data_IF_469588309430
#
_entry.id   IF_469588309430
#
_cell.length_a   1.000
_cell.length_b   1.000
_cell.length_c   1.000
_cell.angle_alpha   90.00
_cell.angle_beta   90.00
_cell.angle_gamma   90.00
#
_symmetry.space_group_name_H-M   'P 1'
#
loop_
_entity.id
_entity.type
_entity.pdbx_description
1 polymer ?
#
# COMPACT_ATOMS: atom_id res chain seq x y z
N UNK A 1 -5.21 26.50 16.74
CA UNK A 1 -6.22 26.04 17.41
C UNK A 1 -8.13 25.96 17.26
N UNK A 2 -8.27 27.17 16.99
CA UNK A 2 -9.65 26.71 16.28
C UNK A 2 -10.34 25.42 15.28
N UNK A 3 -9.37 25.75 13.83
CA UNK A 3 -9.31 24.63 13.33
C UNK A 3 -9.30 23.28 13.40
N UNK A 4 -8.66 22.72 14.67
CA UNK A 4 -8.37 21.46 15.09
C UNK A 4 -9.93 21.24 15.69
N UNK A 5 -10.72 21.71 16.10
CA UNK A 5 -11.86 21.36 16.41
C UNK A 5 -12.98 20.85 14.62
N UNK A 6 -12.51 21.24 13.79
CA UNK A 6 -13.15 21.18 12.12
C UNK A 6 -12.47 20.34 12.00
N UNK A 7 -11.15 19.56 12.12
CA UNK A 7 -10.57 18.50 11.11
C UNK A 7 -10.82 16.99 11.75
N UNK A 8 -10.98 16.12 11.48
CA UNK A 8 -11.56 14.75 12.05
C UNK A 8 -10.30 14.36 12.64
N UNK A 9 -8.87 14.52 12.25
CA UNK A 9 -8.11 14.08 13.30
C UNK A 9 -7.16 15.30 13.91
N UNK A 10 -7.86 16.09 14.44
CA UNK A 10 -6.82 17.47 15.26
C UNK A 10 -5.88 17.89 14.80
N UNK A 11 -5.43 17.30 13.57
CA UNK A 11 -4.00 17.68 12.45
C UNK A 11 -4.01 19.27 12.55
N UNK A 12 -2.87 19.56 13.53
CA UNK A 12 -2.67 20.81 13.80
C UNK A 12 -1.51 21.20 12.52
N UNK A 13 -0.64 20.58 12.73
CA UNK A 13 0.17 20.77 11.60
C UNK A 13 -0.61 20.89 9.91
N UNK A 14 -0.83 20.17 9.43
CA UNK A 14 -1.77 20.27 8.29
C UNK A 14 -2.36 21.35 8.19
N UNK A 15 -3.26 21.64 8.98
CA UNK A 15 -3.93 23.26 9.24
C UNK A 15 -2.77 24.43 9.40
N UNK A 16 -1.79 24.14 9.84
CA UNK A 16 -0.89 25.39 9.82
C UNK A 16 -0.55 25.89 8.76
N UNK A 17 -0.19 24.14 7.86
CA UNK A 17 0.50 24.86 6.95
C UNK A 17 -0.68 25.46 5.61
N UNK A 18 -1.65 24.73 6.04
CA UNK A 18 -2.79 24.99 4.87
C UNK A 18 -3.17 26.74 5.36
N UNK A 19 -2.92 27.16 6.44
CA UNK A 19 -3.19 28.68 6.51
C UNK A 19 -1.86 29.90 6.10
N UNK A 20 -0.77 29.24 6.30
CA UNK A 20 0.41 29.52 5.81
C UNK A 20 0.54 29.67 4.35
N UNK A 21 0.18 28.90 3.28
CA UNK A 21 0.04 28.79 1.75
C UNK A 21 -1.36 29.92 1.60
N UNK A 22 -2.66 30.02 2.47
CA UNK A 22 -3.57 30.73 1.84
C UNK A 22 -2.52 32.05 2.28
N UNK A 23 -1.96 32.24 3.28
CA UNK A 23 -1.57 33.52 3.70
C UNK A 23 -0.40 34.08 2.39
N UNK A 24 0.15 33.21 2.03
CA UNK A 24 1.33 33.64 0.97
C UNK A 24 0.42 33.81 -0.39
N UNK A 25 -0.68 33.36 -0.44
CA UNK A 25 -1.39 33.30 -2.04
C UNK A 25 -2.27 34.50 -1.68
N UNK A 26 -2.48 34.73 -0.51
CA UNK A 26 -3.41 36.59 -0.23
C UNK A 26 -2.36 37.62 -0.36
N UNK A 27 -0.90 37.45 0.02
CA UNK A 27 -0.04 38.34 -0.16
C UNK A 27 0.63 38.38 -1.88
N UNK A 28 0.55 37.35 -2.65
CA UNK A 28 0.57 37.74 -4.09
C UNK A 28 -0.50 38.18 -4.46
N UNK A 29 -1.73 38.13 -3.92
CA UNK A 29 -2.79 38.74 -4.66
C UNK A 29 -2.94 40.52 -4.11
N UNK A 30 -1.99 40.93 -3.46
CA UNK A 30 -2.09 42.24 -3.16
C UNK A 30 -0.91 42.78 -3.92
N UNK A 31 0.31 41.71 -3.43
CA UNK A 31 1.45 42.16 -4.55
C UNK A 31 1.15 42.89 -6.19
N UNK A 32 0.50 41.64 -6.88
CA UNK A 32 -0.19 41.77 -7.73
C UNK A 32 -0.99 43.25 -8.07
N UNK A 33 -1.95 43.57 -6.99
CA UNK A 33 -2.76 44.34 -7.17
C UNK A 33 -1.80 45.84 -6.82
N UNK A 34 -0.93 45.58 -6.37
CA UNK A 34 -0.07 46.85 -6.17
C UNK A 34 0.71 47.17 -7.30
N UNK A 35 1.29 46.02 -8.24
CA UNK A 35 2.00 46.26 -9.30
C UNK A 35 0.92 46.52 -10.22
N UNK A 36 -0.37 46.20 -10.00
CA UNK A 36 -1.17 46.85 -10.87
C UNK A 36 -1.24 48.02 -11.30
N UNK A 37 -1.63 48.85 -10.18
CA UNK A 37 -1.65 50.11 -9.97
C UNK A 37 -0.64 50.87 -10.24
N UNK A 38 0.72 50.42 -9.84
CA UNK A 38 1.78 51.14 -10.44
C UNK A 38 1.83 51.13 -12.23
N UNK A 39 1.65 49.66 -12.85
CA UNK A 39 1.99 50.17 -14.10
C UNK A 39 0.72 50.06 -14.99
N UNK A 40 -0.73 50.03 -14.57
CA UNK A 40 -1.49 50.80 -15.15
C UNK A 40 -2.23 52.61 -14.59
N UNK A 41 -0.99 52.96 -14.13
CA UNK A 41 -1.26 54.32 -13.47
C UNK A 41 -2.52 54.54 -12.69
N UNK A 42 -3.09 53.55 -12.01
CA UNK A 42 -4.62 53.84 -10.95
C UNK A 42 -4.27 53.56 -9.48
N UNK A 43 -5.13 54.41 -9.13
CA UNK A 43 -4.93 53.98 -7.48
C UNK A 43 -5.01 52.54 -7.36
N UNK A 44 -4.58 52.56 -5.58
CA UNK A 44 -4.59 50.90 -5.37
C UNK A 44 -5.83 50.41 -4.79
N UNK A 45 -6.45 49.26 -5.66
CA UNK A 45 -7.88 48.79 -5.43
C UNK A 45 -7.88 48.06 -4.28
N UNK A 46 -8.93 48.25 -3.17
CA UNK A 46 -9.22 46.89 -1.77
C UNK A 46 -10.39 46.02 -2.75
N UNK A 47 -10.05 46.19 -4.33
CA UNK A 47 -10.50 44.50 -4.63
C UNK A 47 -9.55 43.86 -4.74
N UNK A 48 -8.45 43.86 -4.36
CA UNK A 48 -7.22 42.60 -4.30
C UNK A 48 -7.21 42.11 -2.87
N UNK A 49 -7.95 42.91 -1.90
CA UNK A 49 -7.57 42.58 -0.56
C UNK A 49 -9.17 41.76 -0.08
N UNK A 50 -10.06 41.99 -0.87
CA UNK A 50 -11.59 41.19 -0.36
C UNK A 50 -11.21 40.28 -1.37
N UNK A 51 -10.84 39.83 -2.69
CA UNK A 51 -10.90 38.73 -3.80
C UNK A 51 -9.70 38.21 -3.36
N UNK A 52 -8.83 38.56 -3.04
CA UNK A 52 -7.26 37.66 -1.97
C UNK A 52 -8.21 36.90 -0.93
N UNK A 53 -9.04 37.62 0.19
CA UNK A 53 -9.67 36.40 0.86
C UNK A 53 -10.37 35.78 1.25
N UNK A 54 -11.40 35.60 -0.64
CA UNK A 54 -12.13 34.80 -1.30
C UNK A 54 -11.10 33.68 -1.93
N UNK A 55 -9.96 34.30 -2.43
CA UNK A 55 -9.26 33.01 -3.13
C UNK A 55 -8.22 32.14 -1.99
N UNK A 56 -8.08 32.59 -0.77
CA UNK A 56 -7.69 32.13 0.28
C UNK A 56 -8.62 31.24 0.94
N UNK A 57 -9.90 31.51 1.44
CA UNK A 57 -10.96 30.68 1.67
C UNK A 57 -11.03 29.68 0.83
N UNK A 58 -11.42 29.95 -0.77
CA UNK A 58 -11.16 28.73 -1.61
C UNK A 58 -10.27 27.89 -1.72
N UNK A 59 -9.37 28.69 -1.81
CA UNK A 59 -8.12 27.24 -1.43
C UNK A 59 -7.79 26.26 -0.45
N UNK A 60 -8.40 27.11 1.01
CA UNK A 60 -8.35 26.34 2.00
C UNK A 60 -9.52 25.25 2.29
N UNK A 61 -10.87 25.68 1.96
CA UNK A 61 -11.68 24.89 1.44
C UNK A 61 -11.47 23.03 0.80
N UNK A 62 -10.20 23.62 -0.41
CA UNK A 62 -10.11 22.18 -0.93
C UNK A 62 -9.31 21.38 -0.17
N UNK A 63 -8.50 21.86 0.67
CA UNK A 63 -7.69 20.81 1.67
C UNK A 63 -8.70 20.79 2.80
N UNK A 64 -9.14 21.26 3.51
CA UNK A 64 -9.98 21.05 4.62
C UNK A 64 -11.12 19.95 4.37
N UNK A 65 -11.87 19.39 2.79
CA UNK A 65 -12.18 18.54 2.75
C UNK A 65 -11.51 17.78 2.40
N UNK A 66 -10.85 17.70 1.68
CA UNK A 66 -9.70 16.38 1.11
C UNK A 66 -9.10 15.70 1.77
N UNK A 67 -8.22 16.79 2.65
CA UNK A 67 -7.47 16.12 3.91
C UNK A 67 -7.66 15.86 5.04
N UNK A 68 -8.71 16.89 5.03
CA UNK A 68 -8.84 17.27 6.89
C UNK A 68 -9.86 16.41 7.60
N UNK A 69 -11.14 16.17 6.47
CA UNK A 69 -12.15 15.36 6.65
C UNK A 69 -13.18 16.33 6.84
N UNK A 70 -13.01 18.27 6.90
CA UNK A 70 -13.76 18.56 7.21
C UNK A 70 -15.46 18.27 6.00
N UNK A 71 -16.63 18.41 6.67
CA UNK A 71 -17.72 18.56 5.48
C UNK A 71 -17.75 19.57 4.87
N UNK A 72 -18.28 19.88 3.46
CA UNK A 72 -18.47 21.37 2.94
C UNK A 72 -18.27 22.51 3.90
N UNK A 73 -19.74 22.04 4.67
CA UNK A 73 -20.65 22.92 5.49
C UNK A 73 -19.77 23.85 6.51
N UNK A 74 -19.00 22.87 6.98
CA UNK A 74 -17.97 23.06 7.78
C UNK A 74 -16.68 23.55 7.63
N UNK A 75 -16.34 23.45 6.36
CA UNK A 75 -15.38 24.17 5.85
C UNK A 75 -15.40 25.45 5.09
N UNK A 76 -16.50 25.83 5.30
CA UNK A 76 -17.07 26.82 4.50
C UNK A 76 -16.88 28.18 5.86
N UNK A 77 -17.32 27.43 6.87
CA UNK A 77 -17.36 28.60 8.39
C UNK A 77 -16.53 28.30 8.41
N UNK A 78 -15.01 27.18 9.00
CA UNK A 78 -14.13 27.85 9.47
C UNK A 78 -13.06 28.60 8.41
N UNK A 79 -12.84 28.21 7.07
CA UNK A 79 -11.88 28.65 6.08
C UNK A 79 -11.95 30.78 5.76
N UNK A 80 -13.29 30.66 6.54
CA UNK A 80 -13.50 32.27 5.83
C UNK A 80 -13.41 32.61 7.57
N UNK A 81 -12.85 32.25 9.05
CA UNK A 81 -12.68 32.80 10.33
C UNK A 81 -11.04 33.89 9.90
N UNK A 82 -10.16 32.55 9.51
CA UNK A 82 -9.05 33.09 9.70
C UNK A 82 -8.97 34.47 8.45
N UNK A 83 -9.10 34.52 7.30
CA UNK A 83 -9.18 35.64 6.24
C UNK A 83 -9.93 36.91 6.78
N UNK A 84 -11.02 36.39 7.33
CA UNK A 84 -12.00 37.70 7.74
C UNK A 84 -11.57 38.51 8.76
N UNK A 85 -10.73 37.78 9.99
CA UNK A 85 -10.39 38.51 10.94
C UNK A 85 -9.27 39.25 10.46
N UNK A 86 -8.39 38.79 9.97
CA UNK A 86 -7.52 39.64 9.17
C UNK A 86 -7.61 40.59 8.36
N UNK A 87 -8.64 40.80 7.32
CA UNK A 87 -9.29 41.91 6.79
C UNK A 87 -9.61 42.78 8.04
N UNK A 88 -10.56 42.51 8.83
CA UNK A 88 -10.68 43.41 10.07
C UNK A 88 -9.72 44.05 10.46
N UNK A 89 -8.62 43.42 10.84
CA UNK A 89 -7.22 44.48 11.31
C UNK A 89 -6.58 45.19 10.48
N UNK A 90 -6.62 44.55 9.01
CA UNK A 90 -5.66 45.42 8.06
C UNK A 90 -6.06 46.35 7.58
N UNK A 91 -7.63 47.12 7.41
CA UNK A 91 -8.88 47.52 6.80
C UNK A 91 -9.58 48.56 8.12
N UNK A 92 -9.47 49.75 7.53
CA UNK A 92 -9.65 50.76 8.59
C UNK A 92 -11.58 50.39 8.78
N UNK A 93 -12.34 50.79 10.21
CA UNK A 93 -13.62 50.08 10.19
C UNK A 93 -14.63 51.16 9.01
N UNK A 94 -14.49 51.74 9.05
CA UNK A 94 -15.05 53.19 7.88
C UNK A 94 -15.11 52.46 6.65
N UNK A 95 -14.10 51.11 6.35
CA UNK A 95 -13.86 51.15 4.78
C UNK A 95 -14.50 49.46 4.17
N UNK A 96 -14.86 49.05 5.83
CA UNK A 96 -15.31 47.65 5.56
C UNK A 96 -16.30 47.52 4.50
N UNK A 97 -17.63 48.07 4.69
CA UNK A 97 -18.52 48.15 4.11
C UNK A 97 -18.45 48.25 2.54
N UNK A 98 -17.86 48.96 2.20
CA UNK A 98 -16.63 49.49 0.87
C UNK A 98 -16.24 48.74 0.15
N UNK A 99 -15.42 47.92 1.16
CA UNK A 99 -14.49 46.54 0.97
C UNK A 99 -15.05 45.07 0.16
N UNK A 100 -16.05 45.47 1.59
CA UNK A 100 -16.66 43.39 1.52
C UNK A 100 -17.65 43.90 0.63
N UNK A 101 -18.63 44.61 0.24
CA UNK A 101 -19.72 44.97 -0.93
C UNK A 101 -19.17 45.48 -2.04
N UNK A 102 -17.72 45.20 -2.53
CA UNK A 102 -17.19 45.57 -4.12
C UNK A 102 -18.35 44.41 -5.38
N UNK A 103 -18.65 44.45 -5.91
CA UNK A 103 -19.41 44.28 -6.88
C UNK A 103 -18.57 43.46 -7.14
N UNK A 104 -17.40 43.68 -8.07
CA UNK A 104 -16.45 42.88 -8.87
C UNK A 104 -15.57 41.56 -7.68
N UNK A 105 -15.43 42.36 -6.44
CA UNK A 105 -14.62 41.19 -5.74
C UNK A 105 -15.57 40.40 -5.22
N UNK A 106 -16.86 40.50 -4.51
CA UNK A 106 -17.68 39.20 -4.49
C UNK A 106 -18.36 38.52 -5.34
N UNK A 107 -18.37 39.09 -6.87
CA UNK A 107 -18.85 38.03 -7.86
C UNK A 107 -17.48 37.69 -8.01
N UNK A 108 -16.40 37.33 -8.20
CA UNK A 108 -14.99 36.88 -8.50
C UNK A 108 -14.55 35.71 -7.56
N UNK A 109 -15.12 36.46 -6.56
CA UNK A 109 -14.86 35.61 -5.19
C UNK A 109 -16.14 34.20 -4.86
N UNK A 110 -17.20 34.86 -5.21
CA UNK A 110 -18.14 33.61 -5.32
C UNK A 110 -17.82 32.68 -6.05
N UNK A 111 -17.70 33.53 -7.41
CA UNK A 111 -16.94 31.98 -8.28
C UNK A 111 -15.92 31.14 -8.14
N UNK A 112 -15.10 31.69 -7.25
CA UNK A 112 -13.78 30.63 -6.68
C UNK A 112 -14.29 29.68 -5.52
N UNK A 113 -15.58 30.04 -4.74
CA UNK A 113 -15.55 29.68 -3.81
C UNK A 113 -16.70 27.87 -4.44
N UNK A 114 -17.62 28.61 -5.28
CA UNK A 114 -18.26 28.09 -6.08
C UNK A 114 -17.65 26.88 -6.77
N UNK A 115 -16.62 27.44 -7.18
CA UNK A 115 -15.74 26.43 -8.08
C UNK A 115 -14.75 25.39 -7.02
N UNK A 116 -14.40 25.59 -5.68
CA UNK A 116 -13.93 25.06 -4.75
C UNK A 116 -14.35 23.83 -3.99
N UNK A 117 -15.99 24.04 -3.98
CA UNK A 117 -16.83 23.79 -3.30
C UNK A 117 -17.14 22.28 -4.78
N UNK A 118 -17.65 22.92 -5.90
CA UNK A 118 -17.85 21.83 -6.85
C UNK A 118 -16.52 20.85 -7.00
N UNK A 119 -16.03 21.33 -7.37
CA UNK A 119 -14.20 20.37 -7.26
C UNK A 119 -14.02 19.74 -5.93
N UNK A 120 -13.90 20.22 -4.75
CA UNK A 120 -14.46 19.28 -3.77
C UNK A 120 -15.14 18.01 -3.96
N UNK A 121 -16.44 18.38 -4.51
CA UNK A 121 -17.29 17.25 -4.31
C UNK A 121 -17.18 15.69 -5.64
N UNK A 122 -17.02 16.98 -6.49
CA UNK A 122 -16.60 16.26 -7.93
C UNK A 122 -15.42 14.74 -7.30
N UNK A 123 -13.96 15.32 -7.20
CA UNK A 123 -12.96 14.76 -6.48
C UNK A 123 -13.62 13.76 -5.54
N UNK A 124 -14.47 13.97 -4.68
CA UNK A 124 -14.42 12.73 -3.46
C UNK A 124 -15.03 11.99 -4.56
N UNK A 125 -15.69 11.99 -5.35
CA UNK A 125 -16.86 10.84 -6.00
C UNK A 125 -16.14 10.65 -7.06
N UNK A 126 -14.52 10.98 -8.02
CA UNK A 126 -13.83 10.50 -8.99
C UNK A 126 -13.89 8.89 -8.52
N UNK A 127 -13.72 8.42 -7.54
CA UNK A 127 -13.32 7.04 -7.74
C UNK A 127 -14.46 6.58 -7.65
N UNK A 128 -16.11 6.84 -8.11
CA UNK A 128 -17.24 5.85 -8.09
C UNK A 128 -17.72 5.34 -9.59
N UNK A 129 -17.84 3.60 -9.64
CA UNK A 129 -18.43 3.03 -8.04
C UNK A 129 -17.56 2.10 -7.74
N UNK A 130 -16.40 2.14 -8.17
CA UNK A 130 -15.46 1.18 -7.17
C UNK A 130 -15.10 1.73 -5.81
N UNK A 131 -14.51 2.79 -5.54
CA UNK A 131 -14.82 3.77 -4.44
C UNK A 131 -15.80 4.87 -3.73
N UNK A 132 -16.65 4.26 -2.67
CA UNK A 132 -17.55 5.59 -2.23
C UNK A 132 -17.18 7.06 -2.20
N UNK A 133 -15.88 7.02 -1.89
CA UNK A 133 -15.61 8.21 -1.28
C UNK A 133 -13.80 8.68 -1.31
N UNK A 134 -13.05 9.04 -2.56
CA UNK A 134 -11.68 9.50 -3.03
C UNK A 134 -11.09 10.23 -1.83
N UNK A 135 -12.04 11.07 -0.83
CA UNK A 135 -11.55 11.93 0.06
C UNK A 135 -11.14 10.99 1.79
N UNK A 136 -12.23 9.89 1.77
CA UNK A 136 -12.27 9.03 2.75
C UNK A 136 -10.87 8.18 3.00
N UNK A 137 -10.36 7.71 1.40
CA UNK A 137 -9.23 7.22 1.27
C UNK A 137 -8.16 7.56 1.64
N UNK A 138 -7.74 9.20 0.83
CA UNK A 138 -6.94 10.03 1.08
C UNK A 138 -6.66 9.93 2.62
N UNK A 139 -7.61 10.56 3.53
CA UNK A 139 -7.84 10.91 4.63
C UNK A 139 -7.27 9.85 5.46
N UNK A 140 -7.64 8.13 5.32
CA UNK A 140 -7.00 7.11 6.04
C UNK A 140 -5.80 6.67 5.58
N UNK A 141 -5.48 7.03 4.25
CA UNK A 141 -4.28 6.85 3.99
C UNK A 141 -3.33 7.87 4.83
N UNK A 142 -3.72 9.00 4.53
CA UNK A 142 -2.49 9.93 5.26
C UNK A 142 -2.54 9.70 6.88
N UNK A 143 -3.71 9.36 7.82
CA UNK A 143 -3.52 8.86 9.10
C UNK A 143 -2.68 7.42 9.14
N UNK A 144 -2.66 6.85 8.29
CA UNK A 144 -1.88 5.39 8.36
C UNK A 144 -0.78 5.90 8.04
N UNK A 145 -0.19 7.01 7.55
CA UNK A 145 1.12 7.40 8.29
C UNK A 145 1.54 8.22 9.06
N UNK A 146 0.69 8.35 10.04
CA UNK A 146 0.42 9.08 11.63
C UNK A 146 0.10 7.53 12.42
N UNK A 147 0.50 6.73 12.24
CA UNK A 147 0.14 5.58 12.67
C UNK A 147 -1.01 5.56 13.33
N UNK A 148 -1.81 5.52 12.53
CA UNK A 148 -3.40 5.36 12.69
C UNK A 148 -4.50 4.63 11.52
N UNK A 149 -4.27 3.07 11.81
CA UNK A 149 -4.55 2.46 10.32
C UNK A 149 -6.38 1.96 10.55
N UNK A 150 -7.20 2.11 11.66
CA UNK A 150 -8.24 1.74 11.59
C UNK A 150 -9.09 2.08 10.36
N UNK A 151 -9.26 3.43 10.21
CA UNK A 151 -9.91 3.82 8.88
C UNK A 151 -9.43 3.08 7.55
N UNK A 152 -7.72 2.85 7.51
CA UNK A 152 -7.47 2.22 5.61
C UNK A 152 -8.17 1.25 6.13
N UNK A 153 -7.85 0.43 7.50
CA UNK A 153 -7.93 -1.36 7.03
C UNK A 153 -9.17 -1.37 7.09
N UNK A 154 -10.82 -0.57 7.67
CA UNK A 154 -12.22 -0.45 7.70
C UNK A 154 -12.47 -0.31 5.80
N UNK A 155 -11.86 0.48 5.52
CA UNK A 155 -11.81 0.49 4.17
C UNK A 155 -11.52 -0.32 2.72
N UNK A 156 -10.80 -1.27 3.23
CA UNK A 156 -9.77 -2.47 2.78
C UNK A 156 -10.83 -3.47 2.98
N UNK A 157 -11.16 -3.89 4.53
CA UNK A 157 -12.06 -5.16 4.81
C UNK A 157 -13.34 -5.09 4.30
N UNK A 158 -13.95 -3.95 3.90
CA UNK A 158 -15.16 -3.77 3.42
C UNK A 158 -15.70 -4.22 2.15
N UNK A 159 -14.55 -3.91 0.80
CA UNK A 159 -13.84 -4.80 -0.19
C UNK A 159 -13.22 -6.26 -0.20
N UNK A 160 -12.87 -6.71 0.96
CA UNK A 160 -12.15 -8.02 1.13
C UNK A 160 -13.28 -8.78 1.26
N UNK A 161 -13.06 -10.29 0.75
CA UNK A 161 -13.72 -11.59 0.63
C UNK A 161 -12.72 -12.50 1.72
N UNK A 162 -13.96 -13.17 2.48
CA UNK A 162 -13.09 -14.57 3.37
C UNK A 162 -13.04 -15.76 2.08
N UNK A 163 -11.96 -15.99 2.24
CA UNK A 163 -11.14 -17.16 1.97
C UNK A 163 -10.39 -18.10 2.52
N UNK A 164 -10.15 -19.23 2.12
CA UNK A 164 -8.97 -19.82 2.63
C UNK A 164 -8.01 -19.79 2.00
N UNK A 165 -6.43 -19.72 3.21
CA UNK A 165 -5.34 -19.53 2.48
C UNK A 165 -4.90 -20.85 2.99
N UNK A 166 -3.52 -21.54 2.11
CA UNK A 166 -2.58 -22.17 2.41
C UNK A 166 -1.17 -22.05 3.20
N UNK A 167 -0.69 -22.41 4.11
CA UNK A 167 0.98 -22.32 4.24
C UNK A 167 1.37 -23.09 4.23
N UNK A 168 2.58 -23.72 3.87
CA UNK A 168 3.40 -24.78 3.70
C UNK A 168 4.43 -24.65 4.11
N UNK A 169 5.47 -25.60 4.91
CA UNK A 169 6.71 -25.44 5.88
C UNK A 169 7.28 -26.99 5.66
N UNK A 170 8.51 -26.79 5.27
CA UNK A 170 9.72 -27.67 5.92
C UNK A 170 9.94 -27.30 6.70
N UNK A 171 10.36 -28.13 8.00
CA UNK A 171 10.67 -28.29 9.59
C UNK A 171 11.99 -28.97 9.66
N UNK A 172 12.66 -28.05 9.86
CA UNK A 172 14.61 -28.76 10.45
C UNK A 172 14.70 -28.84 11.47
N UNK A 173 15.00 -29.75 12.10
CA UNK A 173 15.55 -30.02 13.50
C UNK A 173 16.15 -30.90 13.46
N UNK A 174 17.47 -30.60 14.57
CA UNK A 174 18.21 -31.43 14.98
C UNK A 174 18.07 -32.57 15.92
N UNK A 175 18.98 -33.73 15.83
CA UNK A 175 18.39 -34.80 16.83
C UNK A 175 18.19 -34.45 18.00
N UNK A 176 18.95 -33.34 18.86
CA UNK A 176 18.94 -33.05 20.00
C UNK A 176 17.78 -32.32 20.74
N UNK A 177 17.08 -31.85 19.63
CA UNK A 177 15.93 -30.32 19.77
C UNK A 177 16.20 -29.15 19.58
N UNK A 178 17.42 -28.73 19.88
CA UNK A 178 18.42 -27.39 19.82
C UNK A 178 17.76 -26.46 19.21
N UNK A 179 18.46 -27.26 17.70
CA UNK A 179 18.33 -25.96 16.43
C UNK A 179 16.97 -26.61 16.31
N UNK A 180 16.01 -25.55 15.67
CA UNK A 180 14.78 -25.74 14.94
C UNK A 180 14.74 -24.60 13.60
N UNK A 181 15.01 -25.11 12.35
CA UNK A 181 14.60 -23.95 11.65
C UNK A 181 12.85 -24.19 10.41
N UNK A 182 12.95 -23.31 10.03
CA UNK A 182 11.76 -23.15 9.37
C UNK A 182 12.11 -22.50 7.92
N UNK A 183 11.82 -23.40 6.50
CA UNK A 183 11.59 -22.65 5.09
C UNK A 183 9.75 -22.67 5.21
N UNK A 184 9.00 -21.10 5.37
CA UNK A 184 7.77 -21.30 5.57
C UNK A 184 7.54 -20.21 3.61
N UNK A 185 6.51 -21.43 3.02
CA UNK A 185 5.36 -20.76 2.00
C UNK A 185 4.32 -20.66 2.20
N UNK A 186 4.08 -19.22 2.22
CA UNK A 186 2.62 -18.76 2.56
C UNK A 186 2.10 -18.58 1.44
N UNK A 187 0.99 -19.19 1.18
CA UNK A 187 0.31 -18.43 0.28
C UNK A 187 -0.60 -17.10 0.25
N UNK A 188 -0.37 -16.09 0.56
CA UNK A 188 -1.00 -14.95 0.80
C UNK A 188 0.38 -13.75 0.10
N UNK A 189 0.33 -12.90 -0.29
CA UNK A 189 0.67 -11.67 -0.84
C UNK A 189 0.44 -10.15 0.06
N UNK A 190 2.18 -9.57 0.20
CA UNK A 190 2.09 -8.50 1.23
C UNK A 190 1.77 -7.31 0.71
N UNK A 191 0.54 -7.20 2.04
CA UNK A 191 -0.03 -5.62 1.28
C UNK A 191 0.56 -4.85 0.77
N UNK A 192 -0.03 -3.70 -0.25
CA UNK A 192 0.98 -2.76 -0.75
C UNK A 192 1.52 -1.51 -0.05
N UNK A 193 0.75 -1.37 1.06
CA UNK A 193 0.73 -0.04 2.27
C UNK A 193 1.43 -0.30 3.27
N UNK A 194 2.73 0.01 3.51
CA UNK A 194 2.93 0.21 5.24
C UNK A 194 2.37 0.85 6.24
N UNK A 195 2.34 0.67 7.31
CA UNK A 195 2.08 -0.35 8.22
C UNK A 195 0.34 -1.16 8.20
N UNK A 196 -0.27 -0.93 7.16
CA UNK A 196 -1.43 -1.12 7.11
C UNK A 196 -1.63 -2.80 6.70
N UNK A 197 -3.02 -3.35 7.41
CA UNK A 197 -2.92 -5.30 6.95
C UNK A 197 -1.55 -5.54 7.07
N UNK A 198 -1.74 -6.09 6.30
CA UNK A 198 -0.33 -7.76 6.09
C UNK A 198 0.87 -7.05 5.31
N UNK A 199 0.82 -5.65 5.28
CA UNK A 199 2.51 -5.33 4.43
C UNK A 199 3.62 -5.56 5.13
N UNK A 200 3.68 -6.15 5.94
CA UNK A 200 4.81 -6.33 6.89
C UNK A 200 4.82 -7.88 7.56
N UNK A 201 4.00 -8.54 6.61
CA UNK A 201 3.91 -10.20 7.33
C UNK A 201 5.10 -11.01 6.85
N UNK A 202 5.78 -11.01 6.13
CA UNK A 202 7.10 -11.92 5.67
C UNK A 202 8.16 -11.48 7.34
N UNK A 203 8.19 -10.55 7.62
CA UNK A 203 8.74 -10.29 8.89
C UNK A 203 7.95 -10.66 10.12
N UNK A 204 6.41 -10.14 10.39
CA UNK A 204 6.17 -10.72 11.40
C UNK A 204 5.32 -12.24 11.54
N UNK A 205 5.70 -13.26 10.51
CA UNK A 205 6.01 -15.09 10.42
C UNK A 205 7.40 -14.91 10.72
N UNK A 206 8.22 -13.90 10.68
CA UNK A 206 9.66 -14.38 11.14
C UNK A 206 9.20 -14.43 12.48
N UNK A 207 9.27 -13.69 13.05
CA UNK A 207 9.31 -13.15 14.57
C UNK A 207 8.18 -14.13 15.49
N UNK A 208 7.02 -14.40 14.86
CA UNK A 208 6.37 -15.39 14.76
C UNK A 208 6.81 -16.67 15.32
N UNK A 209 8.07 -17.30 14.65
CA UNK A 209 8.57 -18.36 14.78
C UNK A 209 9.99 -17.93 14.78
N UNK A 210 9.96 -17.23 16.15
CA UNK A 210 11.35 -16.91 17.27
C UNK A 210 12.71 -16.79 16.59
N UNK A 211 11.81 -16.04 15.18
CA UNK A 211 13.64 -15.35 14.34
C UNK A 211 14.53 -16.33 13.70
N UNK A 212 13.53 -18.02 13.38
CA UNK A 212 13.82 -18.60 13.05
C UNK A 212 13.63 -19.39 11.82
N UNK A 213 13.72 -18.25 11.17
CA UNK A 213 12.80 -19.25 9.79
C UNK A 213 13.11 -18.42 8.51
N UNK A 214 13.27 -19.31 7.60
CA UNK A 214 12.70 -18.22 6.13
C UNK A 214 12.22 -18.55 5.15
N UNK A 215 11.12 -16.96 5.50
CA UNK A 215 9.90 -16.80 5.12
C UNK A 215 10.22 -16.33 3.37
N UNK A 216 9.51 -17.79 2.30
CA UNK A 216 9.81 -17.54 0.87
C UNK A 216 8.24 -16.85 0.29
N UNK A 217 9.25 -16.33 -1.24
CA UNK A 217 8.06 -15.76 -1.93
C UNK A 217 7.08 -16.95 -2.55
N UNK A 218 5.64 -17.20 -2.25
CA UNK A 218 5.18 -18.15 -3.16
C UNK A 218 4.41 -17.83 -4.19
N UNK A 219 4.05 -18.64 -5.33
CA UNK A 219 2.83 -18.28 -6.13
C UNK A 219 1.50 -17.48 -4.98
N UNK A 220 1.06 -16.10 -5.05
CA UNK A 220 0.15 -15.46 -4.86
C UNK A 220 -0.08 -14.53 -5.23
N UNK A 221 -1.28 -13.48 -5.61
CA UNK A 221 -1.53 -12.39 -6.06
C UNK A 221 -1.96 -11.33 -5.10
N UNK A 222 -2.54 -9.82 -5.29
CA UNK A 222 -3.03 -9.14 -4.64
C UNK A 222 -4.77 -9.59 -4.55
N UNK A 223 -5.47 -10.49 -4.80
CA UNK A 223 -6.47 -11.04 -3.75
C UNK A 223 -6.33 -11.77 -2.25
N UNK A 224 -4.83 -11.90 -2.34
CA UNK A 224 -4.58 -12.84 -1.11
C UNK A 224 -3.97 -11.97 0.05
N UNK A 225 -3.78 -10.33 -0.46
CA UNK A 225 -3.72 -9.63 1.41
C UNK A 225 -4.37 -9.61 2.40
N UNK A 226 -4.09 -9.79 3.42
CA UNK A 226 -4.51 -9.47 4.13
C UNK A 226 -4.52 -7.48 4.52
N UNK A 227 -6.35 -7.60 5.04
CA UNK A 227 -6.78 -6.30 5.12
C UNK A 227 -6.38 -5.72 6.12
N UNK A 228 -6.31 -6.52 7.27
CA UNK A 228 -6.33 -5.62 8.45
C UNK A 228 -5.34 -6.36 9.43
N UNK A 229 -4.72 -5.67 10.52
CA UNK A 229 -3.89 -6.59 11.07
C UNK A 229 -4.92 -7.64 12.22
N UNK A 230 -5.76 -7.57 12.51
CA UNK A 230 -7.18 -8.70 13.35
C UNK A 230 -6.67 -10.22 12.16
N UNK A 231 -7.17 -9.98 10.92
CA UNK A 231 -6.70 -10.80 10.21
C UNK A 231 -5.31 -11.32 9.98
N UNK A 232 -4.03 -10.08 10.27
CA UNK A 232 -2.95 -10.87 10.28
C UNK A 232 -2.73 -11.79 11.87
N UNK A 233 -3.16 -11.88 12.53
CA UNK A 233 -3.30 -12.22 14.34
C UNK A 233 -3.82 -13.21 13.89
N UNK A 234 -4.70 -13.79 13.40
CA UNK A 234 -6.05 -14.62 12.91
C UNK A 234 -4.61 -15.51 11.88
N UNK A 235 -4.02 -14.92 11.20
CA UNK A 235 -3.17 -15.64 10.21
C UNK A 235 -2.43 -16.48 10.94
N UNK A 236 -1.20 -15.65 11.86
CA UNK A 236 -0.11 -15.60 12.34
C UNK A 236 -0.37 -16.55 13.58
N UNK A 237 -1.64 -16.83 14.42
CA UNK A 237 -2.55 -17.61 15.38
C UNK A 237 -2.42 -18.96 14.59
N UNK A 238 -2.92 -19.19 13.54
CA UNK A 238 -3.48 -20.74 12.58
C UNK A 238 -1.68 -21.02 11.88
N UNK A 239 -0.76 -20.25 12.32
CA UNK A 239 0.54 -21.01 11.80
C UNK A 239 0.94 -21.99 12.85
N UNK A 240 0.36 -21.81 14.37
CA UNK A 240 0.86 -22.28 15.48
C UNK A 240 0.45 -23.65 15.37
N UNK A 241 -0.87 -23.64 14.64
CA UNK A 241 -1.69 -24.96 14.47
C UNK A 241 -1.48 -25.70 13.21
N UNK A 242 -0.47 -25.70 12.87
CA UNK A 242 0.69 -26.05 11.52
C UNK A 242 0.79 -27.71 11.99
N UNK A 243 -0.22 -28.75 11.31
CA UNK A 243 0.01 -30.07 11.03
C UNK A 243 1.68 -30.81 10.21
N UNK A 244 2.30 -31.30 10.90
CA UNK A 244 3.42 -32.56 10.43
C UNK A 244 2.20 -33.28 9.63
N UNK A 245 2.77 -33.17 8.21
CA UNK A 245 2.27 -34.47 7.20
C UNK A 245 3.23 -35.80 6.93
N UNK A 246 4.22 -35.66 6.74
CA UNK A 246 5.46 -36.12 6.48
C UNK A 246 6.17 -35.83 7.40
N UNK A 247 7.35 -36.97 7.34
CA UNK A 247 8.77 -36.93 8.18
C UNK A 247 9.55 -37.60 7.11
N UNK A 248 11.23 -37.55 7.05
CA UNK A 248 12.14 -37.56 6.83
C UNK A 248 13.50 -37.33 6.85
N UNK A 249 14.59 -37.86 6.60
CA UNK A 249 15.80 -37.47 6.61
C UNK A 249 16.89 -37.53 5.82
N UNK A 250 16.33 -37.52 4.84
CA UNK A 250 16.88 -37.56 2.92
C UNK A 250 16.34 -36.28 2.16
N UNK A 251 17.05 -36.06 1.28
CA UNK A 251 17.05 -35.50 0.18
C UNK A 251 17.86 -35.63 -0.93
N UNK A 252 17.21 -35.46 -2.05
CA UNK A 252 18.19 -35.12 -3.12
C UNK A 252 19.48 -34.13 -4.01
N UNK A 253 20.53 -34.60 -4.15
CA UNK A 253 21.09 -33.39 -4.50
C UNK A 253 20.28 -32.28 -5.58
N UNK A 254 20.79 -30.73 -5.31
CA UNK A 254 19.46 -30.10 -6.17
C UNK A 254 19.66 -30.35 -8.06
N UNK A 255 18.47 -30.45 -8.53
CA UNK A 255 18.55 -30.87 -10.08
C UNK A 255 17.72 -29.14 -10.74
N UNK A 256 18.81 -29.04 -11.80
CA UNK A 256 17.92 -27.68 -12.35
C UNK A 256 17.90 -28.03 -13.73
N UNK A 257 16.88 -27.24 -14.31
CA UNK A 257 16.21 -27.40 -15.66
C UNK A 257 16.60 -26.51 -16.06
N UNK A 258 16.88 -25.62 -17.15
CA UNK A 258 16.95 -24.56 -18.37
C UNK A 258 16.23 -24.64 -19.61
N UNK A 259 14.71 -24.21 -19.27
CA UNK A 259 14.18 -23.98 -21.05
C UNK A 259 14.30 -22.70 -21.51
N UNK A 260 14.72 -22.16 -22.14
CA UNK A 260 15.11 -20.96 -23.26
C UNK A 260 15.70 -20.15 -21.83
N UNK A 261 14.55 -19.01 -21.47
CA UNK A 261 15.32 -18.14 -20.45
C UNK A 261 14.61 -18.87 -18.72
N UNK A 262 13.17 -19.67 -19.00
CA UNK A 262 12.86 -19.98 -17.89
C UNK A 262 13.67 -21.20 -17.07
N UNK A 263 14.43 -20.68 -15.83
CA UNK A 263 15.13 -21.83 -15.11
C UNK A 263 14.16 -22.50 -13.88
N UNK A 264 14.17 -23.59 -13.86
CA UNK A 264 13.76 -24.03 -12.72
C UNK A 264 14.73 -25.46 -11.80
N UNK A 265 15.20 -25.19 -10.17
CA UNK A 265 15.99 -25.46 -9.65
C UNK A 265 15.17 -25.97 -8.86
N UNK A 266 15.39 -27.79 -8.36
CA UNK A 266 14.32 -28.32 -7.47
C UNK A 266 15.51 -29.34 -6.42
N UNK A 267 14.48 -29.20 -5.05
CA UNK A 267 15.08 -30.55 -4.81
C UNK A 267 14.16 -31.07 -4.15
N UNK A 268 14.40 -32.77 -3.53
CA UNK A 268 12.82 -33.72 -3.32
C UNK A 268 13.39 -34.19 -2.19
N UNK A 269 12.36 -33.53 -1.07
CA UNK A 269 12.27 -34.06 0.52
C UNK A 269 11.63 -35.10 0.46
N UNK A 270 12.52 -36.07 0.79
CA UNK A 270 11.11 -37.70 1.13
C UNK A 270 10.44 -37.79 -0.89
N UNK A 271 9.12 -37.60 -0.47
CA UNK A 271 8.30 -37.46 -1.48
C UNK A 271 7.44 -35.99 -0.97
N UNK A 272 8.20 -34.39 -1.25
CA UNK A 272 7.56 -33.57 -1.63
C UNK A 272 9.41 -32.54 -2.21
N UNK A 273 8.47 -32.19 -3.21
CA UNK A 273 9.32 -31.42 -4.12
C UNK A 273 9.53 -30.34 -3.81
N UNK A 274 10.69 -29.26 -3.44
CA UNK A 274 10.48 -28.13 -3.29
C UNK A 274 11.25 -27.37 -4.69
N UNK A 275 10.81 -26.79 -5.26
CA UNK A 275 10.80 -25.99 -6.73
C UNK A 275 11.23 -24.18 -6.52
N UNK A 276 12.43 -24.18 -7.19
CA UNK A 276 12.99 -22.62 -7.53
C UNK A 276 12.09 -22.24 -9.09
N UNK A 277 11.38 -21.47 -9.28
CA UNK A 277 11.40 -20.68 -10.34
C UNK A 277 11.55 -19.35 -10.97
N UNK A 278 12.50 -19.24 -11.83
CA UNK A 278 13.25 -18.32 -12.15
C UNK A 278 13.25 -18.14 -13.63
N UNK A 279 13.22 -16.62 -14.23
CA UNK A 279 13.59 -16.00 -15.51
C UNK A 279 15.15 -15.65 -15.14
N UNK A 280 15.75 -15.53 -14.21
CA UNK A 280 17.04 -14.61 -14.16
C UNK A 280 17.79 -15.25 -15.02
N UNK A 281 18.67 -14.37 -15.50
CA UNK A 281 19.07 -12.90 -15.08
C UNK A 281 17.92 -12.17 -16.26
N UNK A 282 17.01 -12.51 -16.99
CA UNK A 282 15.96 -12.03 -16.91
C UNK A 282 14.94 -11.45 -15.91
N UNK A 283 14.31 -10.32 -16.45
CA UNK A 283 12.98 -9.78 -15.62
C UNK A 283 12.33 -10.15 -15.26
N UNK A 284 11.33 -10.89 -14.43
CA UNK A 284 10.12 -11.36 -14.62
C UNK A 284 8.99 -10.48 -13.35
N UNK A 285 7.86 -10.07 -13.65
CA UNK A 285 6.80 -10.18 -12.03
C UNK A 285 6.26 -11.39 -11.49
N UNK A 286 5.61 -11.01 -10.85
CA UNK A 286 4.94 -12.34 -10.09
C UNK A 286 4.24 -13.63 -10.76
N UNK A 287 4.54 -14.66 -10.59
CA UNK A 287 4.57 -15.98 -11.76
C UNK A 287 2.47 -16.17 -11.32
N UNK A 288 1.94 -16.10 -12.43
CA UNK A 288 0.59 -16.31 -12.17
C UNK A 288 0.43 -17.51 -11.86
N UNK A 289 -0.96 -17.74 -11.09
CA UNK A 289 -1.51 -18.86 -10.53
C UNK A 289 -1.95 -20.07 -11.60
N UNK A 290 -2.08 -19.70 -12.71
CA UNK A 290 -2.81 -20.87 -13.41
C UNK A 290 -1.34 -21.69 -13.34
N UNK A 291 0.21 -21.10 -13.35
CA UNK A 291 1.27 -22.27 -13.58
C UNK A 291 1.47 -22.68 -12.29
N UNK A 292 0.99 -22.23 -11.43
CA UNK A 292 1.49 -23.12 -9.73
C UNK A 292 0.00 -24.25 -9.73
N UNK A 293 -1.10 -24.15 -10.38
CA UNK A 293 -1.97 -25.02 -10.63
C UNK A 293 -1.40 -26.58 -11.21
N UNK A 294 -1.30 -25.66 -12.63
CA UNK A 294 -0.41 -26.93 -13.81
C UNK A 294 0.72 -27.74 -12.83
N UNK A 295 1.51 -27.11 -12.35
CA UNK A 295 2.53 -27.95 -11.79
C UNK A 295 2.37 -28.90 -10.62
N UNK A 296 1.51 -28.31 -9.79
CA UNK A 296 0.63 -29.36 -8.47
C UNK A 296 0.40 -30.02 -9.03
N UNK A 297 -0.98 -30.22 -9.86
CA UNK A 297 -1.07 -31.62 -11.13
C UNK A 297 -0.53 -32.24 -11.14
N UNK A 298 0.39 -31.78 -12.21
CA UNK A 298 1.35 -32.83 -12.98
C UNK A 298 2.31 -33.67 -11.82
N UNK A 299 2.69 -32.67 -10.14
CA UNK A 299 3.11 -33.31 -9.41
C UNK A 299 2.09 -34.64 -8.70
N UNK A 300 1.52 -33.87 -8.55
CA UNK A 300 0.07 -35.30 -8.02
C UNK A 300 -0.03 -36.18 -8.69
N UNK A 301 0.35 -36.54 -10.08
CA UNK A 301 0.22 -37.04 -11.44
C UNK A 301 1.53 -38.29 -11.00
N UNK A 302 2.50 -37.85 -10.38
CA UNK A 302 3.91 -38.40 -10.33
C UNK A 302 3.85 -38.82 -9.11
N UNK A 303 2.53 -38.65 -8.35
CA UNK A 303 2.25 -39.40 -6.57
C UNK A 303 3.66 -38.78 -5.97
N UNK A 304 3.62 -37.26 -5.96
CA UNK A 304 4.52 -36.54 -5.10
C UNK A 304 2.92 -35.81 -4.20
N UNK A 305 3.44 -35.82 -2.55
CA UNK A 305 2.34 -35.90 -1.89
C UNK A 305 2.40 -34.44 -1.51
N UNK A 306 3.23 -33.61 -1.25
CA UNK A 306 2.68 -31.63 -1.25
C UNK A 306 4.04 -31.27 -2.46
N UNK A 307 4.25 -30.37 -2.86
CA UNK A 307 5.00 -29.56 -3.94
C UNK A 307 5.13 -28.30 -3.39
N UNK A 308 6.30 -27.88 -3.04
CA UNK A 308 6.54 -26.21 -2.83
C UNK A 308 6.96 -25.72 -3.69
N UNK A 309 6.51 -24.43 -3.63
CA UNK A 309 6.81 -23.41 -5.35
C UNK A 309 7.14 -22.23 -4.88
N UNK A 310 8.47 -21.63 -4.89
CA UNK A 310 9.40 -20.51 -4.64
C UNK A 310 9.04 -19.99 -5.84
N UNK A 311 8.37 -18.94 -5.89
CA UNK A 311 8.59 -17.46 -6.85
C UNK A 311 9.74 -16.73 -6.44
N UNK A 312 10.87 -17.25 -6.94
CA UNK A 312 11.97 -16.24 -6.88
C UNK A 312 11.96 -15.04 -6.92
N UNK A 313 11.23 -14.75 -7.77
CA UNK A 313 11.20 -12.95 -8.45
C UNK A 313 12.32 -12.14 -7.92
N UNK A 314 13.35 -12.93 -8.87
CA UNK A 314 14.81 -12.62 -7.94
C UNK A 314 15.73 -11.74 -9.24
N UNK A 315 14.76 -10.88 -10.32
CA UNK A 315 15.12 -9.78 -11.38
C UNK A 315 13.95 -8.88 -11.73
N UNK A 316 14.33 -7.74 -11.79
CA UNK A 316 13.10 -6.83 -11.96
C UNK A 316 12.71 -6.83 -13.23
N UNK A 317 11.71 -7.41 -13.87
CA UNK A 317 10.96 -7.12 -15.46
C UNK A 317 9.58 -6.77 -15.45
N UNK A 318 8.86 -7.63 -16.48
CA UNK A 318 7.60 -7.92 -16.74
C UNK A 318 6.69 -9.04 -16.31
N UNK A 319 5.55 -8.16 -16.65
CA UNK A 319 4.43 -9.74 -16.45
C UNK A 319 5.01 -11.05 -17.48
N UNK A 320 5.06 -12.12 -16.88
CA UNK A 320 5.42 -13.30 -17.32
C UNK A 320 4.93 -13.62 -18.92
N UNK A 321 5.66 -13.65 -19.92
CA UNK A 321 5.23 -13.47 -21.23
C UNK A 321 4.14 -15.12 -21.43
N UNK A 322 3.56 -15.28 -22.20
CA UNK A 322 3.03 -16.34 -22.62
C UNK A 322 3.98 -17.91 -22.91
N UNK A 323 4.73 -17.26 -23.82
CA UNK A 323 5.73 -17.89 -24.45
C UNK A 323 7.23 -18.09 -23.12
N UNK A 324 7.42 -17.67 -22.11
CA UNK A 324 8.34 -17.89 -21.29
C UNK A 324 7.77 -18.67 -19.88
N UNK A 325 5.73 -18.30 -19.83
CA UNK A 325 5.80 -19.31 -18.81
C UNK A 325 5.54 -20.72 -19.60
N UNK A 326 4.93 -21.11 -20.84
CA UNK A 326 5.18 -22.01 -20.97
C UNK A 326 6.33 -22.86 -20.93
N UNK A 327 7.67 -22.53 -21.26
CA UNK A 327 8.88 -22.95 -21.10
C UNK A 327 9.09 -22.85 -19.45
N UNK A 328 8.86 -22.47 -18.72
CA UNK A 328 8.28 -22.16 -17.04
C UNK A 328 7.85 -23.71 -16.94
N UNK A 329 6.86 -23.98 -17.37
CA UNK A 329 5.83 -25.17 -16.73
C UNK A 329 6.87 -26.47 -17.67
N UNK A 330 7.28 -26.34 -18.90
CA UNK A 330 7.62 -27.40 -19.47
C UNK A 330 9.34 -27.56 -18.16
N UNK A 331 10.05 -26.54 -17.92
CA UNK A 331 10.93 -26.43 -17.42
C UNK A 331 10.69 -27.31 -15.80
N UNK A 332 9.78 -26.58 -15.06
CA UNK A 332 9.12 -27.08 -14.01
C UNK A 332 9.07 -28.62 -13.85
N UNK A 333 8.03 -29.47 -14.80
CA UNK A 333 7.51 -30.58 -15.42
C UNK A 333 8.69 -31.76 -15.80
N UNK A 334 9.97 -31.14 -16.24
CA UNK A 334 10.76 -32.00 -16.63
C UNK A 334 11.80 -32.00 -15.31
N UNK A 335 12.15 -30.94 -14.03
CA UNK A 335 12.84 -30.62 -13.45
C UNK A 335 11.81 -31.95 -12.49
N UNK A 336 10.72 -31.88 -12.55
CA UNK A 336 9.68 -33.24 -11.10
C UNK A 336 10.49 -34.50 -11.95
N UNK A 337 10.39 -34.99 -13.42
CA UNK A 337 10.31 -36.04 -13.76
C UNK A 337 11.96 -36.29 -13.42
N UNK A 338 13.09 -35.25 -13.34
CA UNK A 338 14.00 -35.82 -13.12
C UNK A 338 14.16 -36.15 -11.57
N UNK A 339 13.59 -35.38 -10.51
CA UNK A 339 13.97 -35.47 -9.07
C UNK A 339 13.90 -36.91 -8.92
N UNK A 340 12.58 -38.00 -9.51
CA UNK A 340 12.59 -39.39 -9.72
C UNK A 340 13.22 -40.69 -9.76
N UNK A 341 14.13 -39.83 -10.87
CA UNK A 341 15.27 -40.25 -10.91
C UNK A 341 16.65 -40.04 -9.97
N UNK A 342 16.58 -39.32 -8.76
CA UNK A 342 17.88 -38.98 -8.29
C UNK A 342 17.71 -39.93 -6.79
N UNK A 343 19.29 -39.78 -6.55
CA UNK A 343 19.32 -40.99 -5.36
C UNK A 343 19.16 -39.64 -4.41
N UNK A 344 19.12 -40.17 -3.37
CA UNK A 344 18.56 -39.59 -1.72
C UNK A 344 19.48 -39.71 -0.76
N UNK A 345 20.22 -38.63 -0.44
CA UNK A 345 21.56 -38.61 0.42
C UNK A 345 21.11 -38.20 1.91
N UNK A 346 21.66 -38.42 2.90
CA UNK A 346 21.21 -37.88 4.56
C UNK A 346 21.46 -36.25 4.34
N UNK A 347 20.70 -36.00 5.16
CA UNK A 347 20.77 -34.42 5.13
C UNK A 347 21.22 -33.94 6.56
N UNK A 348 22.38 -32.95 6.38
CA UNK A 348 22.88 -31.88 7.19
C UNK A 348 22.48 -30.62 7.26
N UNK A 349 21.80 -29.67 8.26
CA UNK A 349 21.44 -28.48 8.05
C UNK A 349 22.22 -27.90 9.17
N UNK A 350 22.08 -26.51 9.11
CA UNK A 350 22.57 -25.70 9.65
C UNK A 350 22.07 -24.26 9.14
N UNK A 351 21.79 -23.03 10.59
CA UNK A 351 21.33 -21.92 10.12
C UNK A 351 22.17 -20.98 10.65
N UNK A 352 21.92 -19.20 10.22
CA UNK A 352 22.40 -18.41 10.86
C UNK A 352 21.83 -17.35 10.68
N UNK A 353 21.72 -16.74 11.65
CA UNK A 353 21.10 -15.12 11.52
C UNK A 353 21.81 -13.72 12.58
N UNK A 354 21.82 -12.78 11.67
CA UNK A 354 22.23 -11.59 11.71
C UNK A 354 21.56 -10.93 13.15
N UNK A 355 20.79 -10.96 13.79
CA UNK A 355 20.08 -10.71 15.23
C UNK A 355 21.02 -10.75 16.17
N UNK A 356 21.80 -11.68 16.41
CA UNK A 356 23.05 -11.76 16.78
C UNK A 356 24.54 -11.56 16.23
N UNK A 357 24.46 -10.60 15.49
CA UNK A 357 25.70 -9.89 14.91
C UNK A 357 26.08 -8.90 15.27
#
# INVERSE_FOLDING_TARGET
>A
LIDTRFTRKKEYSKSLHASLFGNLLWVAVLLMGLLASVVLVKDASLFFVTYGMFLFASFRIGIFTTTLGASIKKAWAICMVQPLAMLLVMIPYDMWYSTLTNPMAVGFGAVFLIIASVWSVLTDRAGRPGMESTHKTIQAYLASQGNDFTEAEEIIEQRSFKTKVSTSQIRLSSSNGNMKFRMVLPEIHPGPYHPVGGSNIPYLMYKNLESSAMIMHSISDHSLNLPSKNEVENYLKNLDASIVKEEGLVCTEPVTVQINKARVTGLLFGNNPLLFLSLSPHGMEDIPNYMKKEIEQYAKNRNYVRTLIVDCHNAMGEEISKEDGEDMLKAAKSCLDSLITKDSYPIEFGYANSDNM
#
